data_IF_863979990694
#
_entry.id   IF_863979990694
#
_cell.length_a   1.000
_cell.length_b   1.000
_cell.length_c   1.000
_cell.angle_alpha   90.00
_cell.angle_beta   90.00
_cell.angle_gamma   90.00
#
_symmetry.space_group_name_H-M   'P 1'
#
loop_
_entity.id
_entity.type
_entity.pdbx_description
1 polymer ?
#
# COMPACT_ATOMS: atom_id res chain seq x y z
N UNK A 1 34.62 -0.69 28.73
CA UNK A 1 33.49 -0.88 28.18
C UNK A 1 32.17 -0.55 28.86
N UNK A 2 31.89 0.56 28.53
CA UNK A 2 30.26 0.91 29.15
C UNK A 2 29.51 0.18 27.84
N UNK A 3 28.61 -0.87 28.33
CA UNK A 3 27.32 -1.08 27.69
C UNK A 3 26.21 0.39 27.19
N UNK A 4 26.46 0.59 25.71
CA UNK A 4 25.46 1.59 25.24
C UNK A 4 24.01 0.46 25.42
N UNK A 5 23.40 1.05 26.42
CA UNK A 5 21.80 0.90 26.93
C UNK A 5 21.01 1.21 25.62
N UNK A 6 21.01 0.39 24.58
CA UNK A 6 20.20 0.73 23.38
C UNK A 6 18.70 1.87 24.11
N UNK A 7 18.79 2.71 24.63
CA UNK A 7 17.50 3.19 24.75
C UNK A 7 16.19 3.51 23.98
N UNK A 8 15.31 2.97 23.99
CA UNK A 8 14.44 2.56 23.30
C UNK A 8 13.88 4.32 22.58
N UNK A 9 13.95 3.64 21.43
CA UNK A 9 13.17 5.17 20.71
C UNK A 9 12.24 5.87 21.38
N UNK A 10 12.38 6.99 21.45
CA UNK A 10 11.20 8.36 22.02
C UNK A 10 9.76 7.66 21.17
N UNK A 11 8.83 8.32 21.50
CA UNK A 11 7.57 8.18 21.04
C UNK A 11 7.67 8.88 19.44
N UNK A 12 8.10 9.46 19.87
CA UNK A 12 8.21 10.89 18.70
C UNK A 12 9.28 10.44 17.81
N UNK A 13 9.92 9.98 17.83
CA UNK A 13 11.25 9.30 16.98
C UNK A 13 10.08 7.93 15.97
N UNK A 14 9.40 7.34 16.79
CA UNK A 14 8.50 6.23 16.75
C UNK A 14 7.63 6.76 15.30
N UNK A 15 7.39 8.13 15.82
CA UNK A 15 5.95 8.41 14.97
C UNK A 15 6.82 8.98 13.62
N UNK A 16 8.11 10.03 13.74
CA UNK A 16 8.49 10.20 12.96
C UNK A 16 8.95 8.78 11.78
N UNK A 17 9.68 7.76 12.04
CA UNK A 17 9.92 7.05 11.51
C UNK A 17 8.96 6.33 11.20
N UNK A 18 7.24 6.24 11.09
CA UNK A 18 6.14 5.33 10.93
C UNK A 18 5.86 6.30 9.81
N UNK A 19 5.70 7.39 10.26
CA UNK A 19 5.65 8.71 8.61
C UNK A 19 6.20 8.63 7.75
N UNK A 20 7.61 8.32 7.73
CA UNK A 20 8.37 8.05 6.89
C UNK A 20 8.12 6.84 6.13
N UNK A 21 7.96 5.68 6.58
CA UNK A 21 7.39 4.47 6.00
C UNK A 21 6.01 4.89 5.63
N UNK A 22 5.38 5.23 5.96
CA UNK A 22 3.80 5.74 5.21
C UNK A 22 4.76 6.36 4.18
N UNK A 23 4.96 7.23 3.97
CA UNK A 23 5.36 8.22 2.64
C UNK A 23 5.90 6.66 1.28
N UNK A 24 6.78 6.07 2.20
CA UNK A 24 7.81 5.88 1.30
C UNK A 24 6.66 4.52 0.23
N UNK A 25 5.40 3.88 1.03
CA UNK A 25 4.88 2.91 0.86
C UNK A 25 3.48 4.07 -0.33
N UNK A 26 3.17 5.10 0.30
CA UNK A 26 2.47 5.72 -0.73
C UNK A 26 3.27 6.41 -2.11
N UNK A 27 4.33 6.45 -1.78
CA UNK A 27 5.24 6.54 -3.29
C UNK A 27 5.66 4.90 -3.88
N UNK A 28 5.56 4.57 -3.40
CA UNK A 28 5.76 3.12 -3.72
C UNK A 28 4.58 2.90 -4.98
N UNK A 29 3.37 2.91 -4.09
CA UNK A 29 1.75 2.81 -5.06
C UNK A 29 1.43 3.49 -5.71
N UNK A 30 2.11 4.67 -6.02
CA UNK A 30 1.48 5.80 -7.23
C UNK A 30 2.58 5.52 -8.37
N UNK A 31 4.02 4.56 -7.76
CA UNK A 31 5.04 4.53 -9.15
C UNK A 31 4.34 3.52 -9.91
N UNK A 32 4.01 2.46 -9.03
CA UNK A 32 3.07 0.84 -9.64
C UNK A 32 2.38 1.69 -10.67
N UNK A 33 1.16 2.57 -10.02
CA UNK A 33 0.14 2.67 -10.58
C UNK A 33 0.10 3.75 -11.37
N UNK A 34 1.04 4.78 -11.66
CA UNK A 34 1.58 5.21 -13.04
C UNK A 34 2.45 4.19 -14.12
N UNK A 35 3.06 3.06 -13.77
CA UNK A 35 3.48 2.13 -14.41
C UNK A 35 2.66 1.17 -15.10
N UNK A 36 1.09 0.96 -14.45
CA UNK A 36 0.28 0.69 -14.66
C UNK A 36 -0.59 1.11 -15.55
N UNK A 37 -1.10 2.52 -15.71
CA UNK A 37 -1.44 3.28 -16.53
C UNK A 37 -0.36 4.05 -17.62
N UNK A 38 0.59 3.26 -17.36
CA UNK A 38 1.39 3.79 -18.73
C UNK A 38 1.69 5.20 -18.78
N UNK A 39 1.76 6.14 -18.02
CA UNK A 39 1.28 7.64 -17.36
C UNK A 39 3.61 7.61 -17.15
N UNK A 40 4.14 7.89 -19.03
CA UNK A 40 5.08 8.00 -18.61
C UNK A 40 5.47 9.49 -17.55
N UNK A 41 5.10 10.23 -17.61
CA UNK A 41 5.43 11.91 -17.47
C UNK A 41 4.85 11.51 -15.87
N UNK A 42 4.11 11.05 -15.38
CA UNK A 42 3.69 11.01 -13.72
C UNK A 42 5.25 10.25 -13.39
N UNK A 43 5.30 9.03 -14.00
CA UNK A 43 6.67 8.62 -13.17
C UNK A 43 7.97 8.67 -14.03
N UNK A 44 8.17 9.61 -14.34
CA UNK A 44 9.39 10.64 -14.90
C UNK A 44 9.54 11.97 -13.45
N UNK A 45 8.10 12.42 -13.77
CA UNK A 45 7.83 13.34 -12.18
C UNK A 45 8.21 13.14 -10.68
N UNK A 46 7.68 11.68 -10.43
CA UNK A 46 7.47 11.03 -9.46
C UNK A 46 9.08 10.39 -9.32
N UNK A 47 9.70 9.48 -10.05
CA UNK A 47 11.42 9.26 -10.07
C UNK A 47 12.17 10.34 -10.28
N UNK A 48 11.91 11.62 -10.44
CA UNK A 48 12.87 12.77 -10.35
C UNK A 48 12.87 13.18 -8.88
N UNK A 49 11.44 13.10 -7.71
CA UNK A 49 11.45 13.47 -7.00
C UNK A 49 11.72 12.34 -5.69
N UNK A 50 11.21 11.28 -5.87
CA UNK A 50 12.12 10.36 -5.67
C UNK A 50 13.73 10.20 -5.43
N UNK A 51 14.62 10.54 -6.38
CA UNK A 51 15.84 10.24 -6.47
C UNK A 51 16.63 12.12 -5.51
N UNK A 52 15.60 12.84 -6.31
CA UNK A 52 16.14 14.21 -5.08
C UNK A 52 16.09 14.02 -3.56
N UNK A 53 15.09 13.28 -3.23
CA UNK A 53 15.23 13.13 -1.70
C UNK A 53 15.81 11.88 -1.35
N UNK A 54 16.99 11.81 -2.00
CA UNK A 54 17.58 10.39 -1.98
C UNK A 54 17.02 9.20 -1.11
N UNK A 55 15.87 8.62 -1.67
CA UNK A 55 14.94 8.10 -0.78
C UNK A 55 14.62 6.57 -2.02
N UNK A 56 15.10 6.76 -3.09
CA UNK A 56 14.89 5.87 -3.66
C UNK A 56 15.09 4.03 -3.28
N UNK A 57 15.92 3.83 -2.52
CA UNK A 57 16.00 2.48 -2.32
C UNK A 57 15.12 2.46 -0.99
N UNK A 58 14.36 3.24 -0.51
CA UNK A 58 13.28 2.62 0.79
C UNK A 58 12.52 3.05 -0.25
N UNK A 59 12.17 3.54 -1.33
CA UNK A 59 10.15 3.51 -1.74
C UNK A 59 11.01 1.95 -2.42
N UNK A 60 11.84 1.12 -3.25
CA UNK A 60 12.07 0.27 -3.68
C UNK A 60 11.81 -0.86 -2.68
N UNK A 61 12.51 -0.83 -1.41
CA UNK A 61 12.72 -1.50 -0.10
C UNK A 61 10.73 -1.70 0.18
N UNK A 62 9.92 -0.76 0.17
CA UNK A 62 8.53 -0.36 0.40
C UNK A 62 7.77 -0.96 -0.59
N UNK A 63 8.33 -1.25 -1.96
CA UNK A 63 7.63 -1.78 -3.49
C UNK A 63 7.40 -3.32 -2.73
N UNK A 64 8.96 -3.95 -2.57
CA UNK A 64 9.26 -5.27 -2.46
C UNK A 64 8.38 -6.04 -0.96
N UNK A 65 8.05 -5.26 -0.44
CA UNK A 65 7.06 -5.41 1.45
C UNK A 65 6.03 -5.43 0.37
N UNK A 66 5.70 -4.71 0.10
CA UNK A 66 4.35 -5.00 -0.34
C UNK A 66 3.93 -5.91 -1.39
N UNK A 67 5.20 -6.16 -2.37
CA UNK A 67 4.44 -7.53 -3.58
C UNK A 67 4.92 -8.83 -2.47
N UNK A 68 6.01 -8.80 -1.38
CA UNK A 68 5.64 -10.08 -0.29
C UNK A 68 4.55 -10.16 0.13
N UNK A 69 3.87 -9.04 0.68
CA UNK A 69 2.78 -9.15 2.04
C UNK A 69 1.93 -9.68 0.54
N UNK A 70 1.45 -9.60 -0.59
CA UNK A 70 0.81 -9.38 -1.70
C UNK A 70 0.88 -10.81 -1.63
N UNK A 71 1.88 -11.49 -1.88
CA UNK A 71 2.42 -13.15 -2.09
C UNK A 71 2.17 -13.74 -1.27
N UNK A 72 2.17 -13.23 0.30
CA UNK A 72 1.58 -14.27 1.17
C UNK A 72 -0.14 -13.82 1.61
N UNK A 73 -0.25 -13.42 1.23
CA UNK A 73 -1.87 -12.92 1.56
C UNK A 73 -2.29 -13.78 -0.10
N UNK A 74 -1.66 -13.74 -1.29
CA UNK A 74 -1.66 -14.97 -2.50
C UNK A 74 -1.96 -16.22 -1.64
N UNK A 75 -0.57 -16.72 -1.17
CA UNK A 75 -0.80 -17.91 -0.74
C UNK A 75 -1.42 -18.69 0.26
N UNK A 76 -1.92 -17.74 0.66
CA UNK A 76 -2.84 -18.10 1.75
C UNK A 76 -4.28 -18.14 1.72
N UNK A 77 -5.13 -17.25 0.74
CA UNK A 77 -6.08 -16.94 0.42
C UNK A 77 -6.72 -17.14 -0.63
N UNK A 78 -5.54 -17.44 -2.06
CA UNK A 78 -5.56 -17.24 -3.52
C UNK A 78 -5.63 -18.56 -4.16
N UNK A 79 -4.79 -19.63 -3.14
CA UNK A 79 -4.33 -21.28 -4.12
C UNK A 79 -3.91 -21.00 -5.10
N UNK A 80 -3.17 -19.72 -5.65
CA UNK A 80 -2.15 -19.28 -6.74
C UNK A 80 -3.25 -19.04 -7.79
N UNK A 81 -4.19 -18.41 -7.90
CA UNK A 81 -5.19 -17.81 -9.33
C UNK A 81 -5.33 -16.47 -8.71
N UNK A 82 -4.73 -15.62 -8.57
CA UNK A 82 -4.48 -14.05 -8.34
C UNK A 82 -5.94 -13.89 -9.24
N UNK A 83 -6.50 -13.68 -10.46
CA UNK A 83 -7.08 -13.22 -11.37
C UNK A 83 -8.48 -13.53 -10.70
N UNK A 84 -8.47 -15.08 -10.33
CA UNK A 84 -10.13 -15.59 -10.07
C UNK A 84 -10.83 -14.49 -8.53
N UNK A 85 -10.16 -13.93 -7.94
CA UNK A 85 -10.05 -13.49 -6.51
C UNK A 85 -9.98 -11.86 -6.63
N UNK A 86 -9.29 -11.54 -7.78
CA UNK A 86 -9.65 -10.13 -8.33
C UNK A 86 -11.26 -9.77 -8.61
N UNK A 87 -11.92 -10.63 -9.66
CA UNK A 87 -12.79 -10.93 -9.78
C UNK A 87 -13.81 -11.04 -8.68
N UNK A 88 -13.53 -11.94 -7.77
CA UNK A 88 -14.13 -12.11 -7.00
C UNK A 88 -14.69 -10.86 -5.81
N UNK A 89 -13.06 -10.22 -5.50
CA UNK A 89 -13.87 -9.19 -4.89
C UNK A 89 -13.97 -8.22 -5.32
N UNK A 90 -14.10 -7.92 -6.48
CA UNK A 90 -14.76 -6.57 -7.14
C UNK A 90 -16.50 -7.21 -7.23
N UNK A 91 -17.03 -8.35 -7.22
CA UNK A 91 -18.17 -8.70 -6.86
C UNK A 91 -18.89 -8.97 -5.51
N UNK A 92 -18.04 -9.09 -4.63
CA UNK A 92 -17.68 -8.44 -3.22
C UNK A 92 -18.49 -7.16 -2.58
N UNK A 93 -17.70 -6.54 -3.30
CA UNK A 93 -17.85 -5.17 -3.19
C UNK A 93 -18.99 -4.80 -3.94
N UNK A 94 -19.51 -4.76 -4.88
CA UNK A 94 -20.51 -4.76 -5.66
C UNK A 94 -21.81 -4.93 -4.71
N UNK A 95 -21.77 -6.17 -4.02
CA UNK A 95 -22.48 -6.81 -3.41
C UNK A 95 -22.63 -6.03 -2.24
N UNK A 96 -21.74 -5.68 -1.46
CA UNK A 96 -21.73 -4.83 -0.06
C UNK A 96 -22.22 -3.12 -0.37
N UNK A 97 -21.82 -2.89 -1.33
CA UNK A 97 -22.39 -1.40 -2.03
C UNK A 97 -24.21 -1.47 -2.20
N UNK A 98 -24.29 -2.91 -2.56
CA UNK A 98 -25.87 -3.28 -2.90
C UNK A 98 -26.52 -3.54 -2.31
N UNK A 99 -25.92 -4.12 -0.84
CA UNK A 99 -26.88 -4.26 0.33
C UNK A 99 -27.08 -2.89 1.14
N UNK A 100 -25.74 -1.87 1.22
CA UNK A 100 -26.49 -0.47 1.97
C UNK A 100 -27.19 0.45 1.28
N UNK A 101 -27.59 0.32 -0.10
CA UNK A 101 -28.32 0.86 -1.13
C UNK A 101 -29.50 0.74 -0.43
N UNK A 102 -29.81 -1.10 -0.27
CA UNK A 102 -30.75 -1.80 0.44
C UNK A 102 -31.43 -1.56 1.61
N UNK A 103 -30.60 -1.15 2.43
CA UNK A 103 -30.69 -0.75 3.96
C UNK A 103 -31.08 0.72 3.84
N UNK A 104 -31.00 1.33 2.80
CA UNK A 104 -31.19 2.90 3.15
C UNK A 104 -32.62 3.22 2.56
N UNK A 105 -33.41 2.43 1.75
CA UNK A 105 -34.77 2.51 0.79
C UNK A 105 -35.31 1.77 1.39
N UNK A 106 -35.30 1.27 2.77
CA UNK A 106 -36.31 0.23 3.70
C UNK A 106 -36.52 1.05 4.56
N UNK A 107 -36.88 2.81 4.81
CA UNK A 107 -37.81 3.72 5.17
C UNK A 107 -39.16 3.80 5.26
N UNK A 108 -39.63 3.57 5.91
CA UNK A 108 -40.99 3.04 5.78
C UNK A 108 -42.19 4.15 5.95
N UNK A 109 -43.20 4.53 4.81
CA UNK A 109 -44.07 5.34 5.20
C UNK A 109 -45.46 4.41 4.94
#
# INVERSE_FOLDING_TARGET
MTDSHDELPSPDDFRRKLAHVDREFADARRYLSALHAEDNEALTALMAEIHHSGRAMKVLAAMAVQALDFARLSADRLGGDVQAWLDGSVMAQDTAENERDQTELGGEG
#
